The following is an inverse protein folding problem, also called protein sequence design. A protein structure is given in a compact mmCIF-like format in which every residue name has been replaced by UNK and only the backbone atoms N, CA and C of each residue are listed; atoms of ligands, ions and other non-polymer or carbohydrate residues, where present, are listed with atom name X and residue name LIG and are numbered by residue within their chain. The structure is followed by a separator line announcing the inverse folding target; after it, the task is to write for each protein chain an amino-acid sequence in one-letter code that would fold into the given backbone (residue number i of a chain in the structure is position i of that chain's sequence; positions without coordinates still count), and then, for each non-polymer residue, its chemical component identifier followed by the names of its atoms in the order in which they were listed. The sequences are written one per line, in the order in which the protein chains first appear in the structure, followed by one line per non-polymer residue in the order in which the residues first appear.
data_IF_863128551754
#
_entry.id   IF_863128551754
#
_cell.length_a   1.000
_cell.length_b   1.000
_cell.length_c   1.000
_cell.angle_alpha   90.00
_cell.angle_beta   90.00
_cell.angle_gamma   90.00
#
_symmetry.space_group_name_H-M   'P 1'
#
loop_
_entity.id
_entity.type
_entity.pdbx_description
1 polymer ?
#
# COMPACT_ATOMS: atom_id res chain seq x y z
N UNK A 1 20.43 -28.10 -20.16
CA UNK A 1 20.20 -27.56 -19.23
C UNK A 1 21.01 -25.82 -18.46
N UNK A 2 20.77 -25.18 -18.91
CA UNK A 2 21.89 -23.92 -17.94
C UNK A 2 20.61 -23.61 -16.85
N UNK A 3 20.79 -23.36 -15.72
CA UNK A 3 20.48 -23.01 -14.55
C UNK A 3 20.54 -21.41 -15.03
N UNK A 4 20.10 -20.32 -15.68
CA UNK A 4 20.33 -19.40 -15.53
C UNK A 4 19.75 -18.44 -14.08
N UNK A 5 20.67 -18.19 -13.47
CA UNK A 5 21.25 -17.43 -12.34
C UNK A 5 21.19 -16.47 -12.40
N UNK A 6 20.24 -16.06 -12.59
CA UNK A 6 19.48 -13.74 -12.54
C UNK A 6 20.50 -12.89 -11.91
N UNK A 7 21.55 -12.48 -12.40
CA UNK A 7 22.66 -12.29 -11.78
C UNK A 7 21.85 -11.08 -11.48
N UNK A 8 21.69 -10.52 -10.45
CA UNK A 8 21.36 -9.62 -9.31
C UNK A 8 22.68 -8.06 -9.69
N UNK A 9 22.05 -7.38 -10.43
CA UNK A 9 23.08 -5.73 -10.88
C UNK A 9 23.33 -5.50 -9.58
N UNK A 10 24.83 -5.16 -9.34
CA UNK A 10 25.57 -4.29 -8.63
C UNK A 10 24.89 -2.87 -8.40
N UNK A 11 24.83 -2.93 -6.96
CA UNK A 11 24.46 -1.17 -6.55
C UNK A 11 25.68 -0.30 -7.07
N UNK A 12 25.06 0.52 -7.63
CA UNK A 12 23.74 1.50 -7.68
C UNK A 12 22.63 0.83 -8.42
N UNK A 13 23.03 0.06 -9.23
CA UNK A 13 22.13 -0.16 -10.60
C UNK A 13 21.11 -0.99 -10.04
N UNK A 14 20.92 -1.64 -8.96
CA UNK A 14 19.97 -2.27 -8.64
C UNK A 14 18.45 -1.28 -7.92
N UNK A 15 19.06 0.00 -7.61
CA UNK A 15 18.12 1.22 -7.58
C UNK A 15 17.35 1.93 -8.55
N UNK A 16 17.96 1.71 -9.52
CA UNK A 16 16.89 1.87 -10.72
C UNK A 16 15.87 1.08 -11.09
N UNK A 17 15.47 0.46 -10.35
CA UNK A 17 14.29 -0.53 -10.33
C UNK A 17 13.51 -0.13 -9.34
N UNK A 18 14.05 0.90 -8.38
CA UNK A 18 13.02 1.60 -7.58
C UNK A 18 12.04 2.94 -8.12
N UNK A 19 12.42 3.32 -9.30
CA UNK A 19 12.05 4.14 -10.19
C UNK A 19 10.69 3.99 -10.56
N UNK A 20 9.87 4.85 -10.28
CA UNK A 20 7.90 4.13 -10.39
C UNK A 20 7.66 4.12 -11.56
N UNK A 21 8.63 4.04 -12.86
CA UNK A 21 8.13 3.29 -14.03
C UNK A 21 9.14 1.96 -14.49
N UNK A 22 9.83 1.24 -13.58
CA UNK A 22 9.88 -0.09 -13.34
C UNK A 22 9.29 -1.12 -12.34
N UNK A 23 9.89 -2.07 -12.12
CA UNK A 23 8.60 -2.97 -11.53
C UNK A 23 9.07 -2.83 -10.47
N UNK A 24 10.62 -2.31 -9.52
CA UNK A 24 10.65 -2.28 -8.04
C UNK A 24 9.96 -1.43 -7.73
N UNK A 25 9.44 -0.08 -8.24
CA UNK A 25 8.54 0.78 -7.55
C UNK A 25 6.57 0.26 -7.64
N UNK A 26 6.56 -0.99 -8.05
CA UNK A 26 5.20 -1.64 -7.91
C UNK A 26 5.57 -2.75 -7.27
N UNK A 27 4.75 -2.85 -6.05
CA UNK A 27 4.72 -4.13 -5.39
C UNK A 27 3.65 -5.05 -5.36
N UNK A 28 3.68 -6.20 -5.67
CA UNK A 28 2.48 -7.13 -6.05
C UNK A 28 2.35 -8.08 -5.00
N UNK A 29 1.32 -8.32 -4.44
CA UNK A 29 0.56 -9.16 -3.25
C UNK A 29 1.15 -10.47 -3.22
N UNK A 30 2.04 -10.45 -1.46
CA UNK A 30 2.72 -12.12 -1.79
C UNK A 30 3.52 -12.19 -2.44
N UNK A 31 4.09 -11.61 -3.29
CA UNK A 31 5.46 -11.69 -4.11
C UNK A 31 6.28 -11.02 -3.59
N UNK A 32 7.12 -12.06 -2.98
CA UNK A 32 8.68 -11.34 -2.13
C UNK A 32 9.84 -10.77 -2.98
N UNK A 33 9.46 -11.08 -4.40
CA UNK A 33 10.33 -10.31 -5.40
C UNK A 33 10.11 -9.08 -5.88
N UNK A 34 8.60 -9.25 -5.57
CA UNK A 34 8.23 -7.50 -6.40
C UNK A 34 8.55 -6.63 -5.34
N UNK A 35 8.29 -4.95 -5.95
CA UNK A 35 8.72 -4.05 -5.21
C UNK A 35 8.73 -3.51 -3.85
N UNK A 36 9.29 -4.26 -2.85
CA UNK A 36 9.92 -3.86 -1.29
C UNK A 36 11.54 -3.35 -1.73
N UNK A 37 11.52 -1.88 -2.07
CA UNK A 37 12.95 -1.18 -1.91
C UNK A 37 13.71 -1.88 -0.52
N UNK A 38 14.59 -2.73 -0.30
CA UNK A 38 15.41 -3.12 0.97
C UNK A 38 14.88 -3.70 1.65
N UNK A 39 13.67 -4.30 1.65
CA UNK A 39 12.74 -5.81 2.07
C UNK A 39 12.41 -5.32 3.28
N UNK A 40 12.51 -3.96 4.10
CA UNK A 40 12.08 -3.56 4.96
C UNK A 40 10.45 -3.13 5.09
N UNK A 41 9.60 -2.95 6.09
CA UNK A 41 8.29 -2.45 5.71
C UNK A 41 8.24 -1.10 6.58
N UNK A 42 8.49 -0.33 5.73
CA UNK A 42 8.10 1.32 6.59
C UNK A 42 6.85 1.78 7.35
N UNK A 43 7.18 1.54 8.56
CA UNK A 43 6.12 2.21 9.51
C UNK A 43 5.35 3.30 9.78
N UNK A 44 3.90 3.12 9.11
CA UNK A 44 3.08 4.68 9.28
C UNK A 44 1.68 4.23 10.16
N UNK A 45 1.06 5.60 10.35
CA UNK A 45 0.17 5.93 10.91
C UNK A 45 -1.23 4.82 10.62
N UNK A 46 -1.43 4.18 9.60
CA UNK A 46 -2.00 3.94 9.17
C UNK A 46 -1.81 2.10 9.18
N UNK A 47 -0.50 1.43 9.00
CA UNK A 47 0.10 0.75 9.95
C UNK A 47 -0.47 0.21 11.20
N UNK A 48 0.19 1.10 11.98
CA UNK A 48 -0.15 0.89 13.49
C UNK A 48 -2.33 0.62 13.59
N UNK A 49 -3.05 1.74 12.76
CA UNK A 49 -4.51 1.51 12.67
C UNK A 49 -4.58 -0.24 12.47
N UNK A 50 -4.28 -0.42 11.16
CA UNK A 50 -4.75 -1.78 10.94
C UNK A 50 -3.72 -2.99 11.65
N UNK A 51 -2.87 -2.80 12.57
CA UNK A 51 -2.53 -3.62 13.52
C UNK A 51 -3.71 -3.96 14.65
N UNK A 52 -3.81 -2.39 15.34
CA UNK A 52 -4.59 -2.56 16.29
C UNK A 52 -6.37 -2.56 15.53
N UNK A 53 -6.74 -2.85 14.19
CA UNK A 53 -7.48 -3.42 13.84
C UNK A 53 -8.16 -4.91 13.70
N UNK A 54 -7.14 -5.32 13.58
CA UNK A 54 -6.37 -6.54 13.17
C UNK A 54 -6.60 -7.51 14.42
N UNK A 55 -6.44 -6.44 15.55
CA UNK A 55 -6.46 -7.38 16.69
C UNK A 55 -8.14 -7.40 17.22
N UNK A 56 -8.20 -6.62 17.02
CA UNK A 56 -9.25 -6.03 17.61
C UNK A 56 -10.86 -6.56 16.82
N UNK A 57 -10.74 -6.72 15.82
CA UNK A 57 -11.62 -7.88 15.06
C UNK A 57 -11.44 -9.29 15.21
N UNK A 58 -10.41 -9.45 15.07
CA UNK A 58 -10.06 -11.13 15.74
C UNK A 58 -10.99 -11.32 17.11
N UNK A 59 -11.17 -9.79 18.19
CA UNK A 59 -11.11 -10.80 19.37
C UNK A 59 -12.91 -11.06 19.48
N UNK A 60 -13.20 -10.24 18.41
CA UNK A 60 -14.98 -10.61 19.40
C UNK A 60 -15.93 -9.33 18.05
N UNK A 61 -16.81 -9.32 17.56
CA UNK A 61 -17.99 -8.04 17.51
C UNK A 61 -18.56 -7.41 18.53
N UNK A 62 -17.74 -6.57 18.52
CA UNK A 62 -18.19 -5.20 19.58
C UNK A 62 -16.75 -3.85 18.66
N UNK A 63 -18.21 -3.12 18.14
CA UNK A 63 -17.70 -1.68 18.20
C UNK A 63 -16.64 -1.27 17.13
N UNK A 64 -15.77 -2.52 16.52
CA UNK A 64 -15.11 -2.11 15.16
C UNK A 64 -15.59 -1.86 14.21
N UNK A 65 -15.26 -1.49 13.09
CA UNK A 65 -15.16 -0.59 11.61
C UNK A 65 -15.43 -2.62 11.02
N UNK A 66 -16.43 -2.92 10.18
CA UNK A 66 -15.65 -4.58 9.53
C UNK A 66 -15.37 -4.33 7.90
N UNK A 67 -15.92 -2.68 7.25
CA UNK A 67 -16.15 -2.57 6.64
C UNK A 67 -13.96 -1.26 6.01
N UNK A 68 -13.49 -1.98 5.66
CA UNK A 68 -12.60 -0.90 5.23
C UNK A 68 -12.54 -0.49 3.74
N UNK A 69 -12.16 0.53 3.57
CA UNK A 69 -11.89 1.31 2.29
C UNK A 69 -10.17 2.16 2.37
N UNK A 70 -9.42 1.60 1.64
CA UNK A 70 -8.29 2.53 1.44
C UNK A 70 -8.42 3.27 0.13
N UNK A 71 -8.07 4.45 0.34
CA UNK A 71 -8.47 5.39 -1.03
C UNK A 71 -7.37 5.94 -1.14
N UNK A 72 -6.77 5.96 -2.58
CA UNK A 72 -5.62 6.63 -2.65
C UNK A 72 -5.33 6.31 -4.05
N UNK A 73 -4.21 7.15 -4.83
CA UNK A 73 -3.64 6.62 -6.10
C UNK A 73 -2.71 5.36 -6.25
N UNK A 74 -2.26 4.90 -7.01
CA UNK A 74 -1.32 3.94 -7.00
C UNK A 74 0.24 4.63 -6.61
N UNK A 75 1.17 3.51 -5.77
CA UNK A 75 2.24 3.33 -5.76
C UNK A 75 1.78 4.65 -3.96
N UNK A 76 0.63 4.69 -2.92
CA UNK A 76 0.43 4.77 -1.75
C UNK A 76 0.84 3.58 -0.93
N UNK A 77 1.23 2.48 -1.29
CA UNK A 77 1.90 1.46 -0.11
C UNK A 77 -0.12 0.40 0.24
N UNK A 78 -0.55 0.93 -0.25
CA UNK A 78 -1.67 -0.31 -0.72
C UNK A 78 -1.38 -1.34 -0.04
N UNK A 79 -0.89 -2.44 -1.14
CA UNK A 79 -0.17 -3.36 -1.24
C UNK A 79 0.50 -3.75 0.24
N UNK A 80 1.26 -3.11 0.61
CA UNK A 80 1.99 -3.09 2.05
C UNK A 80 0.79 -3.16 2.92
N UNK A 81 0.09 -2.16 2.54
CA UNK A 81 -0.71 -2.26 3.60
C UNK A 81 -1.92 -3.33 3.85
N UNK A 82 -2.18 -4.00 2.67
CA UNK A 82 -3.00 -5.58 2.89
C UNK A 82 -2.51 -6.31 2.88
N UNK A 83 -0.65 -6.32 2.98
CA UNK A 83 -0.56 -8.03 3.30
C UNK A 83 0.10 -7.55 4.74
N UNK A 84 0.47 -6.64 5.06
CA UNK A 84 0.77 -6.27 6.28
C UNK A 84 -0.45 -7.13 7.50
N UNK A 85 -1.55 -6.46 7.02
CA UNK A 85 -2.79 -6.60 7.88
C UNK A 85 -3.44 -7.88 7.59
N UNK A 86 -3.24 -8.66 6.52
CA UNK A 86 -3.29 -9.85 6.56
C UNK A 86 -2.32 -11.29 7.44
N UNK A 87 -0.80 -10.70 7.38
CA UNK A 87 -0.14 -11.05 8.35
C UNK A 87 -0.61 -11.01 10.28
N UNK A 88 -0.99 -9.49 10.60
CA UNK A 88 -1.69 -9.60 11.52
C UNK A 88 -2.73 -10.02 12.45
N UNK A 89 -3.73 -10.15 11.10
CA UNK A 89 -4.67 -11.02 11.41
C UNK A 89 -4.62 -12.38 11.29
N UNK A 90 -3.74 -13.27 10.66
CA UNK A 90 -3.17 -14.52 10.58
C UNK A 90 -2.90 -14.89 11.90
N UNK A 91 -1.94 -13.94 12.61
CA UNK A 91 -1.38 -13.90 13.98
C UNK A 91 -1.88 -13.93 15.11
N UNK A 92 -3.24 -13.13 14.79
CA UNK A 92 -4.44 -13.04 15.76
C UNK A 92 -5.49 -13.81 16.15
N UNK A 93 -5.48 -14.28 14.77
CA UNK A 93 -6.84 -15.30 14.92
C UNK A 93 -6.30 -16.96 14.92
N UNK A 94 -4.63 -17.00 15.47
CA UNK A 94 -3.84 -18.36 15.79
C UNK A 94 -4.08 -18.79 14.47
N UNK A 95 -3.70 -18.39 13.27
CA UNK A 95 -3.97 -19.30 11.96
C UNK A 95 -2.75 -19.60 11.51
N UNK A 96 -1.41 -19.70 12.30
CA UNK A 96 -0.17 -20.07 12.13
C UNK A 96 0.20 -19.78 10.89
N UNK A 97 0.05 -19.31 9.89
CA UNK A 97 0.55 -18.94 8.73
C UNK A 97 -0.77 -19.39 7.60
N UNK A 98 -1.44 -20.08 8.29
CA UNK A 98 -2.78 -20.58 7.40
C UNK A 98 -3.68 -19.67 6.61
N UNK A 99 -3.61 -18.34 6.69
CA UNK A 99 -4.47 -17.40 5.98
C UNK A 99 -4.02 -16.60 5.25
N UNK A 100 -2.48 -16.62 5.29
CA UNK A 100 -1.57 -15.93 4.35
C UNK A 100 -1.59 -16.37 3.30
N UNK A 101 -1.09 -17.89 3.69
CA UNK A 101 -1.16 -19.42 2.81
C UNK A 101 -2.29 -19.56 1.90
N UNK A 102 -3.53 -19.33 2.00
CA UNK A 102 -4.77 -19.39 1.49
C UNK A 102 -5.19 -18.08 0.51
N UNK A 103 -4.63 -17.10 0.81
CA UNK A 103 -4.58 -15.64 0.28
C UNK A 103 -3.71 -16.05 -0.86
N UNK A 104 -2.45 -16.33 -0.55
CA UNK A 104 -1.40 -16.44 -1.68
C UNK A 104 -1.94 -17.25 -2.81
N UNK A 105 -2.26 -18.63 -2.53
CA UNK A 105 -2.86 -19.18 -3.96
C UNK A 105 -4.16 -18.13 -4.61
N UNK A 106 -5.03 -17.02 -3.79
CA UNK A 106 -5.69 -16.81 -4.68
C UNK A 106 -5.17 -15.07 -5.17
N UNK A 107 -4.14 -14.42 -4.81
CA UNK A 107 -3.59 -13.13 -5.41
C UNK A 107 -2.39 -13.11 -6.23
N UNK A 108 -2.31 -14.59 -5.39
CA UNK A 108 -0.82 -15.47 -6.73
C UNK A 108 -0.88 -16.23 -7.54
N UNK A 109 -1.67 -16.59 -8.49
CA UNK A 109 -1.97 -17.93 -8.80
C UNK A 109 -1.22 -17.97 -10.40
N UNK A 110 -1.44 -19.32 -10.61
CA UNK A 110 -0.09 -20.25 -11.84
C UNK A 110 -0.34 -19.18 -12.98
N UNK A 111 0.63 -18.71 -13.39
CA UNK A 111 1.11 -18.48 -14.97
C UNK A 111 -0.40 -18.30 -15.38
N UNK A 112 -0.85 -17.25 -16.40
CA UNK A 112 -1.85 -17.75 -17.27
C UNK A 112 -3.20 -17.97 -16.62
N UNK A 113 -3.53 -17.52 -15.36
CA UNK A 113 -4.68 -17.46 -14.30
C UNK A 113 -4.76 -15.94 -14.19
N UNK A 114 -5.81 -15.34 -14.48
CA UNK A 114 -6.44 -13.96 -14.04
C UNK A 114 -6.32 -14.07 -12.37
N UNK A 115 -5.84 -12.65 -11.72
CA UNK A 115 -6.22 -12.77 -10.85
C UNK A 115 -7.52 -12.23 -10.31
N UNK A 116 -8.38 -13.38 -9.35
CA UNK A 116 -9.37 -12.47 -9.08
C UNK A 116 -9.77 -10.97 -8.71
N UNK A 117 -11.04 -10.54 -8.71
CA UNK A 117 -10.58 -8.83 -8.24
C UNK A 117 -11.00 -9.51 -6.45
N UNK A 118 -12.26 -9.84 -6.39
CA UNK A 118 -12.39 -10.12 -4.59
C UNK A 118 -11.97 -11.58 -4.40
N UNK A 119 -11.28 -11.80 -3.51
CA UNK A 119 -10.72 -13.03 -2.80
C UNK A 119 -11.09 -13.15 -1.38
N UNK A 120 -12.43 -14.37 -1.28
CA UNK A 120 -13.05 -14.47 0.22
C UNK A 120 -12.30 -15.77 0.47
N UNK A 121 -12.10 -15.47 2.38
CA UNK A 121 -12.09 -16.92 2.87
C UNK A 121 -12.62 -16.79 4.09
N UNK A 122 -12.87 -17.93 4.37
CA UNK A 122 -14.03 -18.07 5.87
C UNK A 122 -12.47 -18.45 6.33
N UNK A 123 -12.16 -17.73 7.73
CA UNK A 123 -11.27 -18.42 8.84
C UNK A 123 -11.73 -19.38 9.63
N UNK A 124 -12.69 -19.59 9.56
CA UNK A 124 -13.14 -21.21 10.73
C UNK A 124 -12.33 -22.10 10.12
N UNK A 125 -11.80 -22.60 11.51
CA UNK A 125 -11.32 -23.31 11.56
C UNK A 125 -8.91 -23.43 10.98
N UNK A 126 -9.16 -22.64 10.77
CA UNK A 126 -7.62 -22.09 10.56
C UNK A 126 -6.75 -22.39 11.69
N UNK A 127 -7.38 -21.84 12.87
CA UNK A 127 -6.77 -22.03 14.44
C UNK A 127 -7.61 -22.51 15.45
N UNK A 128 -6.88 -23.22 16.51
CA UNK A 128 -7.67 -23.97 17.31
C UNK A 128 -9.11 -23.43 17.62
N UNK A 129 -8.61 -22.06 18.11
CA UNK A 129 -9.20 -21.16 18.52
C UNK A 129 -10.30 -19.65 17.37
N UNK A 130 -9.88 -20.50 16.76
CA UNK A 130 -9.75 -19.15 15.14
C UNK A 130 -11.10 -18.81 15.01
N UNK A 131 -11.43 -17.53 15.54
CA UNK A 131 -13.32 -17.30 15.01
C UNK A 131 -13.59 -17.31 13.64
N UNK A 132 -14.91 -17.91 13.54
CA UNK A 132 -15.58 -17.91 12.08
C UNK A 132 -15.51 -16.38 11.90
N UNK A 133 -14.69 -15.77 10.71
CA UNK A 133 -14.78 -14.66 10.41
C UNK A 133 -14.65 -15.20 8.66
N UNK A 134 -15.67 -14.18 7.93
CA UNK A 134 -15.75 -14.15 6.72
C UNK A 134 -14.86 -12.81 6.17
N UNK A 135 -13.64 -13.57 5.66
CA UNK A 135 -12.70 -12.11 5.24
C UNK A 135 -12.70 -11.72 3.60
N UNK A 136 -12.94 -10.74 3.25
CA UNK A 136 -13.48 -10.61 1.70
C UNK A 136 -12.29 -9.47 1.33
N UNK A 137 -11.30 -9.44 0.58
CA UNK A 137 -10.36 -8.46 -0.04
C UNK A 137 -10.39 -8.36 -1.38
N UNK A 138 -10.28 -6.91 -1.33
CA UNK A 138 -10.44 -6.71 -2.78
C UNK A 138 -8.90 -5.19 -3.24
N UNK A 139 -7.97 -6.25 -3.91
CA UNK A 139 -7.22 -5.38 -3.75
C UNK A 139 -6.68 -4.15 -4.62
N UNK A 140 -7.28 -3.98 -6.00
CA UNK A 140 -7.75 -3.38 -6.85
C UNK A 140 -9.60 -3.04 -7.53
N UNK A 141 -10.13 -2.31 -6.47
CA UNK A 141 -11.15 -2.06 -6.97
C UNK A 141 -11.25 -1.40 -8.79
N UNK A 142 -10.24 -0.86 -9.36
CA UNK A 142 -10.03 -0.87 -11.00
C UNK A 142 -10.44 -2.03 -11.83
N UNK A 143 -10.16 -3.36 -11.23
CA UNK A 143 -10.18 -4.68 -11.86
C UNK A 143 -11.75 -5.39 -12.21
N UNK A 144 -11.93 -5.65 -13.60
CA UNK A 144 -13.29 -6.28 -14.00
C UNK A 144 -13.02 -7.29 -14.49
N UNK A 145 -11.66 -8.26 -13.61
CA UNK A 145 -11.79 -10.38 -13.71
C UNK A 145 -13.38 -10.76 -13.49
N UNK A 146 -13.58 -11.53 -14.68
CA UNK A 146 -14.80 -12.42 -13.75
C UNK A 146 -15.71 -12.17 -14.14
N UNK A 147 -16.24 -10.41 -14.36
CA UNK A 147 -17.14 -10.03 -14.45
C UNK A 147 -17.78 -9.36 -15.62
N UNK A 148 -18.09 -10.35 -16.90
CA UNK A 148 -18.56 -9.44 -18.47
C UNK A 148 -19.49 -8.91 -18.11
N UNK A 149 -19.50 -7.71 -18.80
CA UNK A 149 -20.39 -6.39 -18.97
C UNK A 149 -20.78 -5.75 -17.40
N UNK A 150 -20.15 -5.63 -17.02
CA UNK A 150 -19.91 -4.67 -15.57
C UNK A 150 -18.71 -4.16 -15.55
N UNK A 151 -19.20 -2.79 -15.34
CA UNK A 151 -18.15 -1.71 -14.76
C UNK A 151 -17.37 -2.00 -13.63
N UNK A 152 -16.29 -1.35 -13.36
CA UNK A 152 -15.65 -1.34 -12.14
C UNK A 152 -16.71 -0.88 -10.86
N UNK A 153 -16.79 0.26 -11.13
CA UNK A 153 -18.38 1.53 -10.50
C UNK A 153 -19.47 0.38 -9.91
N UNK A 154 -20.21 -0.43 -11.02
CA UNK A 154 -20.94 -1.50 -10.54
C UNK A 154 -20.49 -2.62 -9.58
N UNK A 155 -19.55 -3.12 -9.64
CA UNK A 155 -18.96 -4.41 -9.28
C UNK A 155 -18.50 -3.47 -7.48
N UNK A 156 -18.27 -2.50 -7.21
CA UNK A 156 -18.17 -1.72 -6.25
C UNK A 156 -19.43 -1.94 -5.84
N UNK A 157 -20.30 -1.06 -6.11
CA UNK A 157 -22.10 -1.16 -5.42
C UNK A 157 -22.31 -2.66 -5.15
N UNK A 158 -22.09 -3.52 -6.23
CA UNK A 158 -22.70 -4.89 -5.44
C UNK A 158 -22.05 -5.30 -4.12
N UNK A 159 -20.57 -5.13 -4.38
CA UNK A 159 -19.69 -5.70 -3.19
C UNK A 159 -20.48 -4.38 -2.03
N UNK A 160 -20.39 -3.61 -2.22
CA UNK A 160 -20.72 -2.59 -1.24
C UNK A 160 -22.00 -3.15 -0.58
N UNK A 161 -23.48 -3.27 -1.06
CA UNK A 161 -24.44 -3.53 -0.73
C UNK A 161 -24.04 -5.06 -0.40
N UNK A 162 -24.03 -5.77 -0.70
CA UNK A 162 -23.67 -7.13 -0.34
C UNK A 162 -22.92 -7.02 1.08
N UNK A 163 -21.98 -6.69 1.48
CA UNK A 163 -21.30 -6.26 2.81
C UNK A 163 -22.29 -5.68 3.63
N UNK A 164 -22.50 -4.53 3.08
CA UNK A 164 -23.87 -3.93 3.82
C UNK A 164 -24.37 -4.73 4.87
N UNK A 165 -25.21 -5.92 3.73
CA UNK A 165 -26.19 -6.73 4.24
C UNK A 165 -25.82 -7.98 5.01
N UNK A 166 -24.79 -8.20 4.73
CA UNK A 166 -23.60 -8.87 5.27
C UNK A 166 -23.42 -8.76 6.98
N UNK A 167 -23.89 -9.58 8.00
CA UNK A 167 -23.45 -9.67 9.52
C UNK A 167 -22.31 -9.06 10.01
N UNK A 168 -22.13 -9.27 11.18
CA UNK A 168 -20.92 -8.57 12.04
C UNK A 168 -20.04 -10.21 12.06
N UNK A 169 -20.50 -11.30 11.17
CA UNK A 169 -19.32 -12.32 10.85
C UNK A 169 -18.46 -12.03 9.58
N UNK A 170 -18.59 -10.73 8.93
CA UNK A 170 -17.89 -10.73 7.46
C UNK A 170 -17.22 -9.27 7.31
N UNK A 171 -15.93 -8.85 7.22
CA UNK A 171 -15.00 -8.15 7.20
C UNK A 171 -14.69 -7.82 5.67
N UNK A 172 -14.69 -6.43 5.38
CA UNK A 172 -14.47 -6.70 3.70
C UNK A 172 -13.26 -5.39 3.86
N UNK A 173 -12.15 -5.35 3.36
CA UNK A 173 -10.92 -5.03 2.74
C UNK A 173 -10.61 -4.17 1.68
N UNK A 174 -10.94 -3.23 1.11
CA UNK A 174 -10.74 -2.82 -0.22
C UNK A 174 -9.90 -1.63 -0.55
N UNK A 175 -9.18 -1.57 -1.80
CA UNK A 175 -8.45 -0.76 -2.11
C UNK A 175 -9.08 0.42 -2.83
N UNK A 176 -9.29 1.02 -3.44
CA UNK A 176 -10.12 1.89 -4.65
C UNK A 176 -9.62 3.04 -4.83
N UNK A 177 -9.24 3.55 -5.63
CA UNK A 177 -9.18 4.78 -6.42
C UNK A 177 -10.01 5.97 -6.23
N UNK A 178 -9.97 7.07 -6.30
CA UNK A 178 -10.63 8.12 -5.98
C UNK A 178 -11.30 8.20 -7.60
N UNK A 179 -11.64 8.12 -8.55
CA UNK A 179 -12.18 8.12 -9.38
C UNK A 179 -13.03 7.14 -9.63
N UNK A 180 -13.06 5.79 -9.29
CA UNK A 180 -13.35 4.35 -9.36
C UNK A 180 -14.87 4.84 -8.06
N UNK A 181 -14.18 5.26 -7.12
CA UNK A 181 -15.14 6.27 -6.02
C UNK A 181 -16.36 7.05 -6.97
N UNK A 182 -15.25 8.29 -7.74
CA UNK A 182 -16.72 9.09 -8.47
C UNK A 182 -17.75 8.42 -9.58
N UNK A 183 -17.09 7.42 -9.91
CA UNK A 183 -18.00 6.57 -10.97
C UNK A 183 -19.13 5.85 -10.27
N UNK A 184 -18.45 5.18 -8.85
CA UNK A 184 -19.32 4.29 -7.91
C UNK A 184 -20.31 5.46 -7.88
N UNK A 185 -20.36 6.67 -7.72
CA UNK A 185 -21.30 7.65 -6.90
C UNK A 185 -22.39 8.24 -7.62
N UNK A 186 -21.44 8.60 -9.08
CA UNK A 186 -22.87 8.44 -10.07
C UNK A 186 -23.29 7.44 -10.60
N UNK A 187 -23.10 6.52 -10.77
CA UNK A 187 -23.82 4.88 -11.15
C UNK A 187 -24.92 4.74 -9.89
N UNK A 188 -24.37 5.61 -8.62
CA UNK A 188 -25.64 4.81 -7.28
C UNK A 188 -26.52 5.72 -7.38
N UNK A 189 -26.56 7.33 -8.02
CA UNK A 189 -27.62 8.14 -8.67
C UNK A 189 -28.23 7.39 -9.69
N UNK A 190 -27.39 7.24 -10.64
CA UNK A 190 -28.64 6.90 -11.83
C UNK A 190 -29.01 5.50 -11.90
N UNK A 191 -28.58 4.68 -10.95
CA UNK A 191 -29.38 3.59 -10.49
C UNK A 191 -30.10 3.30 -9.39
N UNK A 192 -30.56 4.47 -8.72
CA UNK A 192 -31.26 4.74 -7.09
C UNK A 192 -30.88 4.14 -5.95
N UNK A 193 -29.29 3.69 -5.93
CA UNK A 193 -29.01 3.29 -4.91
C UNK A 193 -28.67 3.87 -3.46
N UNK A 194 -29.79 3.89 -2.95
CA UNK A 194 -29.80 5.10 -1.92
C UNK A 194 -28.83 4.39 -0.74
N UNK A 195 -28.59 3.63 -0.39
CA UNK A 195 -27.74 3.05 0.32
C UNK A 195 -26.43 3.32 0.39
N UNK A 196 -25.97 2.88 -0.27
CA UNK A 196 -24.33 2.93 -1.12
C UNK A 196 -24.08 4.26 -1.90
N UNK A 197 -25.12 5.47 -2.05
CA UNK A 197 -24.93 7.06 -2.62
C UNK A 197 -24.69 7.16 -1.05
N UNK A 198 -25.34 7.46 -0.07
CA UNK A 198 -25.44 8.02 1.18
C UNK A 198 -23.65 7.62 1.77
N UNK A 199 -23.56 6.52 1.53
CA UNK A 199 -22.03 5.99 2.26
C UNK A 199 -21.04 6.44 1.46
N UNK A 200 -20.95 6.07 0.01
CA UNK A 200 -20.07 7.08 -0.85
C UNK A 200 -20.00 8.45 -0.85
N UNK A 201 -21.27 9.31 -0.80
CA UNK A 201 -20.89 10.87 -0.10
C UNK A 201 -19.96 10.97 1.07
N UNK A 202 -20.21 10.19 2.45
CA UNK A 202 -19.29 10.28 3.40
C UNK A 202 -18.24 9.34 3.54
N UNK A 203 -17.89 8.53 2.39
CA UNK A 203 -16.42 8.67 1.81
C UNK A 203 -16.06 9.83 1.06
N UNK A 204 -16.36 10.00 -0.05
CA UNK A 204 -15.74 11.35 -0.65
C UNK A 204 -15.22 12.24 0.09
N UNK A 205 -16.44 12.40 1.14
CA UNK A 205 -16.53 13.87 2.25
C UNK A 205 -15.51 13.90 3.23
N UNK A 206 -15.16 12.41 3.81
CA UNK A 206 -14.27 11.93 4.62
C UNK A 206 -12.49 11.64 4.43
N UNK A 207 -12.42 11.47 2.51
CA UNK A 207 -11.24 11.67 2.13
C UNK A 207 -11.06 12.93 1.14
N UNK A 208 -12.09 13.78 1.35
CA UNK A 208 -11.38 15.57 1.43
C UNK A 208 -10.60 15.78 2.11
N UNK A 209 -9.64 16.64 1.39
CA UNK A 209 -8.33 16.95 2.51
C UNK A 209 -8.54 18.72 2.69
N UNK A 210 -10.06 18.67 3.17
CA UNK A 210 -10.38 20.18 3.97
C UNK A 210 -10.01 19.86 5.35
N UNK A 211 -9.76 20.96 5.62
CA UNK A 211 -9.22 21.24 7.37
C UNK A 211 -10.78 20.49 7.89
N UNK A 212 -11.77 20.52 7.62
CA UNK A 212 -13.43 20.05 8.45
C UNK A 212 -13.67 19.32 8.27
N UNK A 213 -12.76 17.80 7.61
CA UNK A 213 -13.07 16.81 6.84
C UNK A 213 -13.96 15.91 8.30
N UNK A 214 -14.92 15.05 7.90
CA UNK A 214 -15.43 14.46 8.66
C UNK A 214 -14.95 13.51 9.33
N UNK A 215 -14.66 12.96 10.53
CA UNK A 215 -14.23 11.38 10.82
C UNK A 215 -14.14 10.63 9.86
N UNK A 216 -13.12 9.74 9.57
CA UNK A 216 -13.29 8.68 8.69
C UNK A 216 -12.88 7.38 9.44
N UNK A 217 -12.20 7.06 10.48
CA UNK A 217 -11.98 6.01 11.20
C UNK A 217 -12.56 6.27 12.79
N UNK A 218 -14.05 5.66 13.42
CA UNK A 218 -14.96 5.32 11.89
C UNK A 218 -15.55 6.18 11.39
N UNK A 219 -15.85 5.97 9.80
CA UNK A 219 -16.68 6.70 9.07
C UNK A 219 -18.17 7.83 10.08
N UNK A 220 -17.89 8.90 9.39
CA UNK A 220 -19.34 9.75 10.52
C UNK A 220 -20.44 9.33 9.80
N UNK A 221 -21.44 9.08 10.80
CA UNK A 221 -22.49 8.09 10.43
C UNK A 221 -22.73 6.36 9.89
N UNK A 222 -21.13 5.84 9.82
CA UNK A 222 -21.01 4.64 9.71
C UNK A 222 -20.26 4.25 10.38
N UNK A 223 -20.89 3.66 11.70
CA UNK A 223 -19.86 3.19 12.69
C UNK A 223 -19.28 1.61 12.32
N UNK A 224 -19.87 0.99 11.55
CA UNK A 224 -19.32 -0.25 10.69
C UNK A 224 -18.07 -0.15 9.54
N UNK A 225 -18.02 1.14 9.23
CA UNK A 225 -17.30 1.24 8.13
C UNK A 225 -15.91 2.23 8.63
N UNK A 226 -14.65 1.85 8.42
CA UNK A 226 -13.51 3.08 8.18
C UNK A 226 -12.73 3.15 6.86
N UNK A 227 -12.80 4.63 6.54
CA UNK A 227 -11.99 4.74 6.06
C UNK A 227 -10.49 5.58 5.56
N UNK A 228 -9.58 5.45 5.21
CA UNK A 228 -8.23 5.81 5.02
C UNK A 228 -7.39 6.45 3.51
N UNK A 229 -7.94 8.21 3.54
CA UNK A 229 -7.04 8.64 2.59
C UNK A 229 -5.80 8.29 2.68
N UNK A 230 -5.02 7.73 1.30
CA UNK A 230 -3.87 7.23 1.81
C UNK A 230 -2.79 8.91 1.37
N UNK A 231 -3.26 9.81 1.06
CA UNK A 231 -3.11 10.38 0.92
C UNK A 231 -3.01 11.72 2.13
N UNK A 232 -3.43 11.53 3.57
CA UNK A 232 -3.79 12.10 4.34
C UNK A 232 -2.64 12.52 5.55
N UNK A 233 -1.51 11.29 5.29
CA UNK A 233 -0.27 11.51 6.27
C UNK A 233 0.59 12.02 5.55
N UNK A 234 1.66 12.51 6.29
CA UNK A 234 3.07 12.79 5.37
C UNK A 234 3.80 12.01 5.91
N UNK A 235 4.60 11.01 4.33
CA UNK A 235 6.19 10.13 5.07
C UNK A 235 7.12 11.17 5.18
N UNK A 236 7.32 12.63 5.69
CA UNK A 236 8.24 13.23 5.98
C UNK A 236 8.37 13.85 7.81
N UNK A 237 6.98 12.91 8.18
CA UNK A 237 6.74 13.31 9.76
C UNK A 237 6.84 11.52 10.48
N UNK A 238 7.52 11.82 11.57
CA UNK A 238 7.04 10.49 12.76
C UNK A 238 6.00 10.37 12.76
N UNK A 239 5.74 8.87 12.60
CA UNK A 239 4.64 8.91 13.13
C UNK A 239 3.62 8.43 14.75
N UNK A 240 2.57 8.89 14.69
CA UNK A 240 2.03 9.01 16.66
C UNK A 240 2.52 7.84 16.94
N UNK A 241 3.14 7.06 16.83
CA UNK A 241 2.89 6.01 17.53
C UNK A 241 4.35 5.87 18.23
N UNK A 242 5.42 6.71 17.57
CA UNK A 242 6.62 6.94 17.10
C UNK A 242 7.21 5.93 16.05
N UNK A 243 8.89 6.03 16.19
CA UNK A 243 9.46 5.28 15.33
C UNK A 243 10.63 6.49 14.15
N UNK A 244 11.10 6.43 13.31
CA UNK A 244 11.74 7.02 12.21
C UNK A 244 10.64 7.42 11.29
N UNK A 245 10.73 8.63 10.71
CA UNK A 245 9.87 9.37 9.55
C UNK A 245 10.02 7.90 8.21
N UNK A 246 9.23 7.69 7.94
CA UNK A 246 9.36 6.81 6.60
C UNK A 246 10.48 6.57 5.11
N UNK A 247 10.11 8.65 5.10
CA UNK A 247 10.77 8.69 3.98
C UNK A 247 12.46 8.84 4.47
N UNK A 248 13.03 8.96 5.88
CA UNK A 248 14.29 8.93 6.57
C UNK A 248 14.93 7.64 5.84
N UNK A 249 13.29 6.15 6.70
CA UNK A 249 14.09 4.89 6.90
C UNK A 249 14.20 4.63 5.39
N UNK A 250 13.44 4.75 4.43
CA UNK A 250 13.63 4.49 3.20
C UNK A 250 14.55 5.24 2.52
N UNK A 251 15.50 6.36 3.01
CA UNK A 251 16.68 7.06 2.11
C UNK A 251 17.92 6.22 2.81
N UNK A 252 17.82 5.79 4.09
CA UNK A 252 19.18 5.11 5.18
C UNK A 252 18.86 4.03 4.09
N UNK A 253 17.87 3.05 4.09
CA UNK A 253 18.26 1.42 2.98
C UNK A 253 18.97 2.05 1.91
N UNK A 254 18.45 2.96 1.10
CA UNK A 254 19.12 3.32 0.03
C UNK A 254 20.18 3.26 0.20
N UNK A 255 20.98 3.99 1.27
CA UNK A 255 22.59 4.65 1.61
C UNK A 255 23.44 3.94 2.43
N UNK A 256 22.67 2.59 2.69
CA UNK A 256 23.41 1.28 3.57
C UNK A 256 24.81 0.87 2.74
N UNK A 257 26.05 0.99 3.59
CA UNK A 257 27.09 1.12 2.64
C UNK A 257 27.35 0.14 2.57
N UNK A 258 26.87 -1.44 3.32
CA UNK A 258 26.63 -2.54 2.92
C UNK A 258 26.92 -2.99 1.84
N UNK A 259 25.23 -2.27 1.53
CA UNK A 259 25.10 -3.15 -0.30
C UNK A 259 25.74 -2.33 -1.26
N UNK A 260 26.75 -1.11 -0.80
CA UNK A 260 27.45 -0.37 -2.05
C UNK A 260 28.88 -1.02 -2.32
N UNK A 261 29.79 -0.86 -3.41
CA UNK A 261 30.89 -1.35 -3.59
C UNK A 261 31.89 -0.37 -2.36
N UNK A 262 32.93 -1.14 -2.12
CA UNK A 262 33.85 -0.28 -1.04
C UNK A 262 34.65 0.59 -1.45
N UNK A 263 34.42 2.30 -0.82
CA UNK A 263 35.08 3.11 -1.38
C UNK A 263 35.94 2.69 -1.91
N UNK A 264 36.08 3.64 -3.70
CA UNK A 264 37.34 3.40 -4.11
C UNK A 264 37.46 2.17 -5.06
N UNK A 265 36.92 1.00 -5.23
CA UNK A 265 37.08 0.08 -5.43
C UNK A 265 36.12 -0.42 -6.89
N UNK A 266 35.03 0.78 -7.00
CA UNK A 266 34.06 0.74 -8.22
C UNK A 266 35.16 1.05 -9.14
N UNK A 267 34.53 0.96 -10.57
CA UNK A 267 35.12 1.28 -12.38
C UNK A 267 35.09 2.77 -11.83
N UNK A 268 34.67 3.77 -11.43
CA UNK A 268 34.55 4.71 -11.34
C UNK A 268 36.08 5.20 -10.24
N UNK A 269 36.42 4.32 -9.54
CA UNK A 269 37.64 4.86 -8.69
C UNK A 269 37.38 5.73 -7.27
N UNK A 270 37.89 6.17 -6.70
CA UNK A 270 37.93 7.49 -5.95
C UNK A 270 37.07 8.89 -6.39
N UNK A 271 36.95 8.74 -7.68
CA UNK A 271 36.54 10.45 -8.18
C UNK A 271 34.65 9.54 -8.96
N UNK A 272 34.24 8.75 -7.90
CA UNK A 272 33.04 7.46 -8.76
C UNK A 272 31.84 9.16 -8.39
N UNK A 273 31.11 8.97 -9.08
CA UNK A 273 30.05 10.76 -9.25
C UNK A 273 29.06 9.79 -7.98
N UNK A 274 28.71 8.34 -8.21
CA UNK A 274 27.59 7.43 -7.55
C UNK A 274 28.05 6.97 -6.24
N UNK A 275 29.00 7.04 -6.11
CA UNK A 275 29.74 7.14 -4.91
C UNK A 275 29.64 7.83 -3.53
N UNK A 276 30.36 8.84 -4.36
CA UNK A 276 30.41 10.47 -3.81
C UNK A 276 28.71 10.99 -3.03
N UNK A 277 28.05 10.42 -4.38
CA UNK A 277 26.76 11.55 -4.03
C UNK A 277 26.14 10.41 -2.81
N UNK A 278 26.46 9.06 -2.49
CA UNK A 278 25.69 8.48 -1.54
C UNK A 278 26.46 8.54 -0.14
N UNK A 279 27.58 8.78 -0.07
CA UNK A 279 28.54 9.10 0.98
C UNK A 279 28.20 10.19 1.71
N UNK A 280 28.01 11.69 0.57
CA UNK A 280 27.44 12.90 0.76
C UNK A 280 26.46 12.90 1.15
N UNK A 281 25.31 12.61 0.93
CA UNK A 281 23.70 12.19 1.38
C UNK A 281 23.75 11.00 2.77
N UNK A 282 24.57 10.70 3.26
CA UNK A 282 24.80 9.72 4.20
C UNK A 282 25.24 10.45 5.28
N UNK A 283 25.81 11.60 5.26
CA UNK A 283 25.64 12.63 6.61
C UNK A 283 24.66 13.36 6.90
N UNK A 284 24.45 12.70 7.92
CA UNK A 284 23.29 13.57 9.11
C UNK A 284 22.99 14.86 8.56
N UNK A 285 23.21 16.15 8.28
CA UNK A 285 23.26 17.15 8.11
C UNK A 285 22.62 16.93 6.51
N UNK A 286 22.96 16.72 5.53
CA UNK A 286 23.07 16.83 4.43
C UNK A 286 21.23 16.27 3.82
N UNK A 287 21.24 14.69 4.68
CA UNK A 287 20.02 13.85 4.62
C UNK A 287 19.12 14.70 5.09
N UNK A 288 18.99 15.51 6.45
CA UNK A 288 18.15 16.23 7.25
C UNK A 288 17.52 17.44 6.42
N UNK A 289 18.83 17.79 5.40
CA UNK A 289 18.70 18.93 4.67
C UNK A 289 17.89 19.11 3.39
N UNK A 290 18.10 17.55 2.95
CA UNK A 290 17.00 16.71 1.86
C UNK A 290 15.64 16.66 2.30
N UNK A 291 15.21 16.14 3.44
CA UNK A 291 13.48 16.21 3.90
C UNK A 291 13.09 17.37 4.51
N UNK A 292 14.10 17.97 4.86
CA UNK A 292 13.15 19.25 4.97
C UNK A 292 12.65 20.19 3.59
N UNK A 293 13.40 19.86 2.68
CA UNK A 293 13.42 20.78 1.30
C UNK A 293 12.29 19.90 0.77
N UNK A 294 11.99 19.00 0.97
CA UNK A 294 10.72 17.91 0.72
C UNK A 294 9.59 18.32 1.56
N UNK A 295 9.97 18.52 2.45
CA UNK A 295 8.64 19.06 3.58
C UNK A 295 8.40 20.91 3.25
N UNK A 296 9.13 21.17 2.90
CA UNK A 296 8.92 22.50 2.54
C UNK A 296 7.73 22.66 0.98
N UNK A 297 8.41 21.99 0.44
CA UNK A 297 7.48 21.46 -0.76
C UNK A 297 5.75 20.86 -0.45
N UNK A 298 5.86 20.11 0.19
CA UNK A 298 4.98 18.92 0.52
C UNK A 298 3.64 20.72 1.05
N UNK A 299 4.40 21.28 1.90
CA UNK A 299 3.32 22.42 2.58
C UNK A 299 3.39 23.43 1.44
N UNK A 300 3.96 23.98 0.97
CA UNK A 300 3.44 25.05 0.05
C UNK A 300 2.65 24.19 -1.46
N UNK A 301 3.08 23.54 -1.89
CA UNK A 301 2.08 22.97 -2.98
C UNK A 301 0.71 22.13 -2.66
N UNK A 302 0.75 21.99 -0.94
CA UNK A 302 -0.47 21.23 -0.55
C UNK A 302 -0.34 19.79 -0.87
N UNK A 303 0.98 18.87 -2.04
CA UNK A 303 0.55 18.14 -2.55
C UNK A 303 1.65 17.28 -1.99
N UNK A 304 0.63 16.22 -1.07
CA UNK A 304 1.69 14.80 -0.27
C UNK A 304 2.76 14.46 -1.27
N UNK A 305 3.84 13.34 -0.21
CA UNK A 305 4.84 12.61 -1.23
C UNK A 305 3.85 11.11 -1.20
N UNK A 306 4.10 10.60 -2.05
CA UNK A 306 3.98 9.06 -2.06
C UNK A 306 5.13 8.45 -2.02
N UNK A 307 4.98 7.13 -1.76
CA UNK A 307 6.19 6.26 -1.66
C UNK A 307 7.04 5.84 -2.95
N UNK A 308 5.80 5.70 -4.07
CA UNK A 308 6.26 5.72 -5.47
C UNK A 308 7.32 6.84 -5.69
N UNK A 309 6.54 8.06 -5.19
CA UNK A 309 7.75 9.50 -6.03
C UNK A 309 8.76 9.14 -4.87
N UNK A 310 9.10 8.83 -3.65
CA UNK A 310 10.42 9.04 -2.77
C UNK A 310 10.99 7.71 -3.61
N UNK A 311 10.64 6.63 -3.68
CA UNK A 311 11.59 5.32 -4.54
C UNK A 311 11.87 6.62 -5.85
N UNK A 312 11.07 7.01 -6.47
CA UNK A 312 11.76 7.43 -8.11
C UNK A 312 12.79 8.46 -7.59
N UNK A 313 12.44 9.56 -6.45
CA UNK A 313 13.43 10.66 -6.48
C UNK A 313 14.84 9.71 -5.90
N UNK A 314 14.92 8.58 -4.95
CA UNK A 314 16.12 8.13 -4.08
C UNK A 314 16.90 7.96 -5.55
N UNK A 315 16.29 6.98 -6.40
CA UNK A 315 16.49 6.32 -7.68
C UNK A 315 17.42 7.18 -9.19
N UNK A 316 16.53 8.22 -9.22
CA UNK A 316 17.46 9.24 -9.64
C UNK A 316 18.55 10.22 -8.95
N UNK A 317 18.31 10.16 -7.83
CA UNK A 317 19.76 11.11 -6.90
C UNK A 317 20.86 10.04 -6.81
N UNK A 318 20.46 8.73 -6.75
CA UNK A 318 21.71 7.57 -6.44
C UNK A 318 22.17 7.13 -7.42
N UNK A 319 21.45 7.04 -8.56
CA UNK A 319 21.63 5.82 -9.85
C UNK A 319 21.36 6.15 -11.41
N UNK A 320 21.23 7.86 -11.51
CA UNK A 320 20.56 8.58 -12.07
C UNK A 320 19.53 7.39 -13.05
N UNK A 321 19.39 8.64 -13.99
CA UNK A 321 18.28 7.95 -15.43
C UNK A 321 19.09 7.42 -16.42
N UNK A 322 19.12 6.36 -16.90
CA UNK A 322 19.36 6.40 -18.40
C UNK A 322 18.11 6.63 -19.42
N UNK A 323 19.02 7.50 -20.24
CA UNK A 323 18.75 8.37 -21.33
C UNK A 323 18.69 7.11 -22.88
N UNK A 324 17.78 6.68 -22.81
CA UNK A 324 17.58 5.64 -24.57
C UNK A 324 18.08 6.51 -25.47
N UNK A 325 19.02 6.00 -25.73
CA UNK A 325 19.32 6.65 -27.27
C UNK A 325 17.98 7.20 -28.47
N UNK A 326 17.77 8.04 -28.25
CA UNK A 326 16.74 7.96 -29.75
C UNK A 326 16.76 7.89 -30.83
N UNK A 327 16.45 6.57 -30.61
CA UNK A 327 16.23 5.82 -32.57
C UNK A 327 15.96 6.90 -33.49
#
# INVERSE_FOLDING_TARGET
MMTGESIVAPYPAQLLNWAGNRAGGVRRLFDDTSGRPGKAVFETNLLHRLEAWAGSIASGPGGVPRILLLVGGPGNGKTEAIESTVAWLDVSLGAGGKLASELKKSFFPPEGTAVPRLVRVDTSGLGPDARALGLSIVQDASAVVGAAGKQAAQLLLDELDAVQGAGPGEAYLCCVNRGVLDDALIEAIDTEREGARRLLEAVTRSVSLAPDAPSCWPLAGFADVAVWPMDAESLLLTPAAGGDEPARSLLRTALDDQLWPVPGSCLGGPSCPFCGSRERLAREREETSLLQILRWFEVASGKRWSFRDLFSLVSYLLAGHRVSPRA
#
